data_IF_497425468508
#
_entry.id   IF_497425468508
#
_cell.length_a   1.000
_cell.length_b   1.000
_cell.length_c   1.000
_cell.angle_alpha   90.00
_cell.angle_beta   90.00
_cell.angle_gamma   90.00
#
_symmetry.space_group_name_H-M   'P 1'
#
loop_
_entity.id
_entity.type
_entity.pdbx_description
1 polymer ?
#
# COMPACT_ATOMS: atom_id res chain seq x y z
N UNK A 1 -52.87 -1.92 -41.75
CA UNK A 1 -51.60 -2.05 -41.95
C UNK A 1 -50.67 -1.73 -40.88
N UNK A 2 -50.92 -1.76 -39.47
CA UNK A 2 -50.43 -1.05 -38.47
C UNK A 2 -49.94 -1.49 -37.08
N UNK A 3 -50.12 -2.99 -37.16
CA UNK A 3 -49.22 -3.77 -36.05
C UNK A 3 -47.60 -4.22 -35.96
N UNK A 4 -47.58 -4.31 -36.88
CA UNK A 4 -46.08 -4.27 -37.36
C UNK A 4 -44.69 -3.27 -36.93
N UNK A 5 -45.58 -2.26 -37.09
CA UNK A 5 -44.72 -0.73 -36.62
C UNK A 5 -44.67 -0.66 -35.42
N UNK A 6 -46.15 -0.92 -34.85
CA UNK A 6 -46.17 -0.49 -33.03
C UNK A 6 -45.61 -1.42 -32.76
N UNK A 7 -45.17 -2.97 -32.96
CA UNK A 7 -44.30 -4.12 -32.25
C UNK A 7 -42.90 -3.69 -32.20
N UNK A 8 -42.40 -2.84 -33.31
CA UNK A 8 -41.01 -2.82 -33.61
C UNK A 8 -40.62 -1.66 -32.47
N UNK A 9 -41.18 -0.98 -32.48
CA UNK A 9 -41.43 0.78 -31.86
C UNK A 9 -41.39 0.39 -30.36
N UNK A 10 -42.32 -0.65 -29.71
CA UNK A 10 -42.11 -1.25 -28.29
C UNK A 10 -41.00 -2.05 -27.90
N UNK A 11 -40.58 -2.81 -28.89
CA UNK A 11 -39.08 -3.61 -28.56
C UNK A 11 -38.16 -3.01 -28.27
N UNK A 12 -38.12 -1.71 -29.20
CA UNK A 12 -36.78 -0.79 -29.04
C UNK A 12 -36.79 -0.36 -28.08
N UNK A 13 -38.22 0.66 -27.59
CA UNK A 13 -38.50 0.90 -26.04
C UNK A 13 -38.20 -0.04 -24.78
N UNK A 14 -38.40 -1.19 -24.84
CA UNK A 14 -38.14 -2.21 -23.73
C UNK A 14 -36.68 -1.99 -23.70
N UNK A 15 -35.46 -2.45 -25.15
CA UNK A 15 -34.40 -2.80 -24.74
C UNK A 15 -33.45 -1.39 -24.39
N UNK A 16 -33.99 -0.42 -24.72
CA UNK A 16 -33.47 0.66 -23.90
C UNK A 16 -33.17 0.89 -22.64
N UNK A 17 -34.86 0.35 -22.34
CA UNK A 17 -34.76 0.46 -20.56
C UNK A 17 -34.17 -0.71 -19.91
N UNK A 18 -33.87 -1.84 -20.96
CA UNK A 18 -32.99 -2.41 -20.16
C UNK A 18 -31.72 -1.76 -19.94
N UNK A 19 -31.11 -1.67 -21.26
CA UNK A 19 -29.85 -0.90 -21.46
C UNK A 19 -29.24 0.06 -20.38
N UNK A 20 -30.37 0.98 -20.26
CA UNK A 20 -30.22 1.95 -19.44
C UNK A 20 -30.56 1.66 -17.73
N UNK A 21 -31.03 0.14 -17.40
CA UNK A 21 -31.10 -0.26 -16.25
C UNK A 21 -29.49 -1.21 -16.33
N UNK A 22 -28.76 -2.04 -16.98
CA UNK A 22 -27.64 -2.55 -16.47
C UNK A 22 -26.65 -1.36 -16.70
N UNK A 23 -26.73 -0.52 -17.06
CA UNK A 23 -25.68 0.56 -16.96
C UNK A 23 -25.75 1.23 -15.78
N UNK A 24 -26.63 1.81 -15.28
CA UNK A 24 -27.26 1.65 -13.64
C UNK A 24 -26.87 0.81 -12.96
N UNK A 25 -26.98 -0.43 -12.96
CA UNK A 25 -25.82 -1.18 -12.21
C UNK A 25 -24.63 -1.42 -12.24
N UNK A 26 -24.19 -0.96 -13.40
CA UNK A 26 -22.46 -0.95 -13.63
C UNK A 26 -22.13 0.21 -13.31
N UNK A 27 -22.96 1.60 -13.10
CA UNK A 27 -22.37 2.66 -12.59
C UNK A 27 -22.51 2.47 -11.48
N UNK A 28 -23.31 1.98 -10.58
CA UNK A 28 -22.96 1.97 -8.81
C UNK A 28 -22.23 0.65 -8.85
N UNK A 29 -21.67 -0.12 -9.21
CA UNK A 29 -20.51 -0.89 -9.31
C UNK A 29 -19.38 -0.01 -9.12
N UNK A 30 -19.12 0.55 -10.10
CA UNK A 30 -17.96 1.94 -10.28
C UNK A 30 -17.93 3.09 -9.00
N UNK A 31 -18.80 2.88 -8.60
CA UNK A 31 -18.53 4.08 -7.39
C UNK A 31 -17.86 3.49 -6.42
N UNK A 32 -18.64 2.04 -6.12
CA UNK A 32 -17.96 1.54 -5.30
C UNK A 32 -16.85 1.28 -5.32
N UNK A 33 -16.24 0.80 -6.55
CA UNK A 33 -14.74 0.51 -6.85
C UNK A 33 -13.41 1.63 -6.80
N UNK A 34 -14.27 2.49 -7.17
CA UNK A 34 -13.66 4.02 -7.07
C UNK A 34 -13.20 4.45 -5.99
N UNK A 35 -14.17 4.27 -4.93
CA UNK A 35 -14.68 4.34 -3.08
C UNK A 35 -13.48 3.60 -2.90
N UNK A 36 -13.10 2.56 -2.75
CA UNK A 36 -12.24 1.50 -2.25
C UNK A 36 -10.84 2.14 -3.08
N UNK A 37 -10.75 1.51 -4.05
CA UNK A 37 -9.70 2.67 -4.96
C UNK A 37 -9.06 3.72 -3.84
N UNK A 38 -9.80 4.80 -3.66
CA UNK A 38 -9.20 5.68 -2.75
C UNK A 38 -9.14 5.72 -1.44
N UNK A 39 -10.00 4.74 -0.69
CA UNK A 39 -9.74 4.25 0.69
C UNK A 39 -8.51 3.05 0.64
N UNK A 40 -7.87 2.23 -0.16
CA UNK A 40 -6.87 1.41 -0.08
C UNK A 40 -5.62 2.06 -0.44
N UNK A 41 -5.50 3.31 -1.70
CA UNK A 41 -4.80 4.15 -1.93
C UNK A 41 -4.49 5.08 -0.93
N UNK A 42 -5.26 5.67 0.21
CA UNK A 42 -5.05 5.95 1.44
C UNK A 42 -3.90 5.09 2.70
N UNK A 43 -4.69 3.78 2.13
CA UNK A 43 -3.64 3.02 3.15
C UNK A 43 -1.88 2.65 2.56
N UNK A 44 -2.37 2.91 1.19
CA UNK A 44 -0.93 2.98 0.50
C UNK A 44 0.26 3.93 1.07
N UNK A 45 -0.53 4.82 1.50
CA UNK A 45 0.02 5.97 1.12
C UNK A 45 0.33 6.36 2.58
N UNK A 46 -0.46 5.97 3.72
CA UNK A 46 0.04 6.16 4.41
C UNK A 46 0.88 5.12 5.35
N UNK A 47 0.77 3.70 4.96
CA UNK A 47 1.82 3.18 5.30
C UNK A 47 3.55 3.37 4.72
N UNK A 48 3.56 3.09 3.74
CA UNK A 48 4.63 3.37 3.53
C UNK A 48 5.18 4.88 3.86
N UNK A 49 4.54 6.31 4.17
CA UNK A 49 4.74 7.06 4.69
C UNK A 49 5.55 6.89 6.32
N UNK A 50 5.01 6.04 6.69
CA UNK A 50 5.11 5.17 8.04
C UNK A 50 6.52 4.75 7.87
N UNK A 51 7.14 3.34 6.52
CA UNK A 51 7.64 3.15 6.61
C UNK A 51 8.94 3.74 6.01
N UNK A 52 8.99 5.19 5.28
CA UNK A 52 9.71 5.84 4.93
C UNK A 52 10.46 6.53 6.18
N UNK A 53 9.78 6.84 7.33
CA UNK A 53 9.75 7.10 8.55
C UNK A 53 11.00 6.56 9.42
N UNK A 54 10.16 5.63 8.78
CA UNK A 54 10.93 4.37 9.82
C UNK A 54 12.88 3.86 9.45
N UNK A 55 12.88 4.11 8.12
CA UNK A 55 14.21 4.21 7.35
C UNK A 55 14.64 5.46 7.66
N UNK A 56 13.98 6.32 7.94
CA UNK A 56 14.74 7.51 8.07
C UNK A 56 15.13 7.32 9.74
N UNK A 57 14.70 7.28 10.89
CA UNK A 57 15.01 7.13 11.99
C UNK A 57 16.48 5.87 11.84
N UNK A 58 16.24 4.59 11.10
CA UNK A 58 17.21 3.99 11.09
C UNK A 58 18.61 4.61 10.29
N UNK A 59 18.18 5.22 9.28
CA UNK A 59 19.45 5.96 8.86
C UNK A 59 20.26 7.02 9.84
N UNK A 60 19.13 7.96 10.47
CA UNK A 60 19.87 8.74 11.69
C UNK A 60 20.61 8.09 12.56
N UNK A 61 20.16 7.32 12.93
CA UNK A 61 20.75 6.28 14.02
C UNK A 61 21.83 5.37 13.07
N UNK A 62 21.76 5.41 12.32
CA UNK A 62 22.96 4.65 11.70
C UNK A 62 24.28 5.60 11.99
N UNK A 63 24.20 6.99 11.22
CA UNK A 63 25.19 8.09 11.31
C UNK A 63 25.25 8.66 12.35
N UNK A 64 24.47 8.63 13.45
CA UNK A 64 24.98 8.81 15.06
C UNK A 64 26.22 7.21 15.81
N UNK A 65 25.63 6.07 15.29
CA UNK A 65 26.83 4.99 15.36
C UNK A 65 27.93 5.45 14.32
N UNK A 66 28.11 5.65 13.50
CA UNK A 66 29.74 6.12 12.31
C UNK A 66 30.37 6.96 13.51
N UNK A 67 29.68 8.25 13.98
CA UNK A 67 29.92 9.50 14.38
C UNK A 67 30.74 8.88 15.96
N UNK A 68 30.13 8.47 16.44
CA UNK A 68 30.70 7.83 17.66
C UNK A 68 31.71 6.46 17.43
N UNK A 69 31.33 5.72 16.53
CA UNK A 69 32.29 4.72 16.39
C UNK A 69 33.76 5.53 16.03
N UNK A 70 33.86 6.82 14.87
CA UNK A 70 34.55 7.71 15.09
C UNK A 70 35.58 8.28 15.87
N UNK A 71 34.69 8.61 16.93
CA UNK A 71 35.41 8.74 18.01
C UNK A 71 36.09 8.21 18.97
N UNK A 72 35.54 6.98 18.80
CA UNK A 72 36.33 5.66 19.55
C UNK A 72 37.71 5.83 18.82
N UNK A 73 37.63 4.98 17.98
CA UNK A 73 38.75 4.94 16.39
C UNK A 73 39.99 6.00 16.86
N UNK A 74 39.09 7.27 17.14
CA UNK A 74 40.31 8.64 17.35
C UNK A 74 40.68 8.68 18.10
N UNK A 75 40.09 8.04 19.41
CA UNK A 75 40.87 7.50 20.95
C UNK A 75 41.64 6.67 20.60
N UNK A 76 41.17 5.39 20.36
CA UNK A 76 42.33 4.37 20.31
C UNK A 76 43.11 4.78 19.49
N UNK A 77 43.37 5.71 18.23
CA UNK A 77 44.94 6.26 17.66
C UNK A 77 45.55 7.11 18.76
N UNK A 78 45.08 7.86 19.60
CA UNK A 78 45.30 8.40 20.11
C UNK A 78 46.15 7.77 21.59
N UNK A 79 46.21 6.78 22.16
CA UNK A 79 46.22 5.91 23.22
C UNK A 79 47.56 5.34 22.36
N UNK A 80 48.03 4.76 21.52
CA UNK A 80 49.37 4.75 20.84
C UNK A 80 50.66 5.79 21.22
N UNK A 81 49.93 7.18 21.51
CA UNK A 81 50.23 8.29 21.75
C UNK A 81 51.13 8.00 23.29
N UNK A 82 50.45 7.73 24.00
CA UNK A 82 50.07 8.46 25.76
C UNK A 82 51.18 7.44 26.21
N UNK A 83 51.78 7.90 27.39
CA UNK A 83 53.50 7.36 27.80
C UNK A 83 52.76 6.92 29.35
N UNK A 84 51.73 7.41 29.88
CA UNK A 84 51.11 7.07 31.21
C UNK A 84 49.98 5.87 31.44
N UNK A 85 50.27 5.38 31.79
CA UNK A 85 49.26 4.16 32.92
C UNK A 85 47.82 4.50 32.99
N UNK A 86 48.13 6.08 33.61
CA UNK A 86 46.80 6.33 34.13
C UNK A 86 46.21 7.33 33.11
N UNK A 87 46.72 7.66 32.24
CA UNK A 87 45.67 8.60 30.97
C UNK A 87 45.05 6.68 29.78
N UNK A 88 45.73 6.16 29.88
CA UNK A 88 45.18 4.90 28.26
C UNK A 88 44.39 4.41 29.43
N UNK A 89 44.19 4.24 31.16
CA UNK A 89 42.78 3.64 31.98
C UNK A 89 41.76 4.47 31.74
N UNK A 90 41.90 5.87 31.46
CA UNK A 90 40.56 6.70 30.99
C UNK A 90 39.93 6.62 29.80
N UNK A 91 40.96 6.55 29.04
CA UNK A 91 40.71 5.58 27.18
C UNK A 91 40.09 5.06 27.38
N UNK A 92 40.36 3.79 27.89
CA UNK A 92 39.82 2.61 27.95
C UNK A 92 38.21 2.42 28.89
N UNK A 93 37.91 3.32 29.68
CA UNK A 93 37.17 3.50 30.30
C UNK A 93 35.98 4.21 29.26
N UNK A 94 36.53 5.06 28.89
CA UNK A 94 35.31 5.79 27.41
C UNK A 94 35.34 5.13 26.54
N UNK A 95 36.42 4.58 26.01
CA UNK A 95 35.88 3.34 24.92
C UNK A 95 35.05 2.10 25.30
N UNK A 96 35.14 1.86 26.29
CA UNK A 96 33.92 0.56 26.87
C UNK A 96 32.70 1.61 26.96
N UNK A 97 32.46 2.62 27.23
CA UNK A 97 31.29 3.06 27.48
C UNK A 97 30.73 3.76 26.02
N UNK A 98 31.71 3.99 24.93
CA UNK A 98 31.20 4.39 23.64
C UNK A 98 30.90 2.82 22.69
N UNK A 99 31.52 1.32 23.31
CA UNK A 99 31.00 0.20 22.47
C UNK A 99 29.75 -0.25 23.36
N UNK A 100 29.12 0.11 24.64
CA UNK A 100 27.88 -0.05 24.80
C UNK A 100 27.10 0.82 24.52
N UNK A 101 27.35 2.12 23.89
CA UNK A 101 26.15 2.72 23.35
C UNK A 101 26.06 2.15 21.78
N UNK A 102 27.22 1.69 21.28
CA UNK A 102 27.28 1.24 19.57
C UNK A 102 26.30 -0.01 19.18
N UNK A 103 26.66 -1.09 20.50
CA UNK A 103 26.24 -1.78 20.33
C UNK A 103 24.23 -1.68 20.76
N UNK A 104 24.11 -1.01 21.59
CA UNK A 104 22.40 -0.37 21.94
C UNK A 104 22.28 0.28 20.78
N UNK A 105 22.85 0.98 19.90
CA UNK A 105 21.79 1.31 18.30
C UNK A 105 22.20 0.62 17.62
N UNK A 106 23.00 -0.54 17.53
CA UNK A 106 22.84 -1.41 16.46
C UNK A 106 21.74 -2.04 16.69
N UNK A 107 21.29 -2.45 17.97
CA UNK A 107 19.53 -3.25 18.47
C UNK A 107 18.89 -2.65 18.57
N UNK A 108 18.93 -0.91 18.51
CA UNK A 108 17.71 -0.06 18.10
C UNK A 108 17.66 -0.07 16.98
N UNK A 109 18.19 -0.28 15.89
CA UNK A 109 18.43 -0.27 14.19
C UNK A 109 18.20 -1.52 13.78
N UNK A 110 18.21 -2.63 14.21
CA UNK A 110 17.65 -4.01 14.04
C UNK A 110 15.90 -4.09 14.71
N UNK A 111 15.44 -3.42 15.20
CA UNK A 111 14.35 -3.44 16.10
C UNK A 111 13.59 -2.65 15.11
N UNK A 112 13.88 -0.96 15.10
CA UNK A 112 13.23 -0.53 13.64
C UNK A 112 13.31 -1.21 12.26
N UNK A 113 14.24 -2.05 12.04
CA UNK A 113 14.01 -2.70 10.18
C UNK A 113 13.47 -3.43 10.40
N UNK A 114 13.41 -4.62 11.46
CA UNK A 114 12.75 -5.93 11.68
C UNK A 114 11.21 -5.76 12.12
N UNK A 115 11.11 -4.65 13.17
CA UNK A 115 10.30 -4.79 14.39
C UNK A 115 10.34 -5.94 15.50
N UNK A 116 10.01 -5.10 16.59
CA UNK A 116 9.84 -5.86 18.19
C UNK A 116 8.82 -7.88 17.85
N UNK A 117 8.02 -7.56 17.22
CA UNK A 117 7.29 -8.87 17.00
C UNK A 117 8.27 -9.97 16.19
N UNK A 118 9.53 -9.40 15.21
CA UNK A 118 10.43 -10.52 14.42
C UNK A 118 12.28 -10.96 15.15
N UNK A 119 12.14 -10.38 16.65
CA UNK A 119 12.87 -10.04 16.83
C UNK A 119 12.82 -10.62 18.69
N UNK A 120 14.31 -11.36 19.16
CA UNK A 120 14.12 -12.46 20.42
C UNK A 120 13.83 -11.00 21.55
N UNK A 121 12.84 -11.24 22.63
CA UNK A 121 12.75 -9.95 23.10
C UNK A 121 14.10 -9.42 24.21
N UNK A 122 15.17 -10.11 24.08
CA UNK A 122 16.27 -10.20 24.92
C UNK A 122 17.14 -9.18 24.13
N UNK A 123 16.54 -8.95 22.58
CA UNK A 123 16.74 -7.71 22.05
C UNK A 123 15.98 -6.42 21.64
N UNK A 124 14.56 -6.14 22.61
CA UNK A 124 14.34 -5.14 22.64
C UNK A 124 14.51 -3.88 23.62
N UNK A 125 14.79 -2.98 22.54
CA UNK A 125 15.94 -1.95 23.20
C UNK A 125 14.84 -0.71 23.17
N UNK A 126 13.71 -0.04 22.36
CA UNK A 126 13.68 0.79 22.49
C UNK A 126 12.68 0.77 22.93
N UNK A 127 11.84 2.35 23.51
CA UNK A 127 10.73 2.16 24.53
C UNK A 127 9.57 2.87 24.03
N UNK A 128 8.56 2.50 23.78
CA UNK A 128 7.99 3.75 23.23
C UNK A 128 6.77 3.84 23.78
N UNK A 129 6.75 5.03 24.51
CA UNK A 129 5.79 5.17 26.03
C UNK A 129 5.72 4.45 27.15
N UNK A 130 6.91 4.24 27.10
CA UNK A 130 7.16 3.37 28.55
C UNK A 130 7.46 1.44 28.48
N UNK A 131 6.75 0.96 27.18
CA UNK A 131 6.29 -0.57 26.95
C UNK A 131 8.16 -0.76 25.53
N UNK A 132 8.78 -1.99 25.71
CA UNK A 132 9.35 -2.38 24.99
C UNK A 132 8.54 -3.62 24.33
N UNK A 133 8.75 -3.96 22.92
CA UNK A 133 8.00 -4.70 21.99
C UNK A 133 7.06 -4.20 21.18
N UNK A 134 6.98 -3.17 21.03
CA UNK A 134 5.68 -2.23 20.15
C UNK A 134 5.98 -1.43 19.06
N UNK A 135 7.20 -1.84 18.68
CA UNK A 135 7.85 -0.95 17.44
C UNK A 135 7.28 -2.23 16.52
N UNK A 136 6.40 -1.70 15.29
CA UNK A 136 6.35 -2.07 14.05
C UNK A 136 7.70 -1.85 13.30
N UNK A 137 8.02 -2.76 12.21
CA UNK A 137 9.33 -2.75 11.70
C UNK A 137 9.38 -2.00 10.28
N UNK A 138 9.80 -1.12 9.55
CA UNK A 138 10.14 -0.61 8.61
C UNK A 138 9.57 -1.92 7.28
N UNK A 139 10.03 -3.05 7.58
CA UNK A 139 9.73 -3.64 6.52
C UNK A 139 8.00 -4.20 6.69
N UNK A 140 7.48 -4.10 7.89
CA UNK A 140 6.15 -4.93 7.91
C UNK A 140 5.51 -3.86 7.14
N UNK A 141 5.97 -2.57 7.09
CA UNK A 141 4.68 -1.64 7.15
C UNK A 141 4.88 -1.11 5.82
N UNK A 142 6.14 -1.53 4.94
CA UNK A 142 6.47 -1.88 3.09
C UNK A 142 5.48 -2.67 3.02
N UNK A 143 5.11 -3.99 3.51
CA UNK A 143 4.83 -4.99 3.09
C UNK A 143 2.73 -5.10 3.33
N UNK A 144 2.60 -4.04 4.42
CA UNK A 144 1.01 -3.88 4.28
C UNK A 144 0.47 -2.79 3.50
N UNK A 145 1.89 -1.43 2.83
CA UNK A 145 1.75 -0.65 2.21
C UNK A 145 1.61 -1.50 0.65
N UNK A 146 2.43 -2.41 0.19
CA UNK A 146 2.62 -2.99 -0.96
C UNK A 146 0.82 -3.74 -1.25
N UNK A 147 0.41 -4.38 -0.41
CA UNK A 147 -0.92 -5.21 -0.40
C UNK A 147 -2.11 -4.04 -0.18
N UNK A 148 -2.46 -3.01 0.35
CA UNK A 148 -2.71 -1.74 0.23
C UNK A 148 -3.24 -1.27 -1.42
N UNK A 149 -1.46 -1.01 -2.26
CA UNK A 149 -1.60 -0.89 -3.36
C UNK A 149 -2.15 -1.97 -4.28
N UNK A 150 -1.88 -2.93 -3.86
CA UNK A 150 -2.70 -4.43 -5.09
C UNK A 150 -3.97 -4.25 -5.24
N UNK A 151 -4.74 -4.09 -4.07
CA UNK A 151 -5.87 -3.92 -3.56
C UNK A 151 -6.15 -2.93 -4.73
N UNK A 152 -5.68 -1.34 -4.35
CA UNK A 152 -6.49 0.06 -5.17
C UNK A 152 -6.09 -0.15 -6.65
N UNK A 153 -5.34 -1.27 -7.32
CA UNK A 153 -5.01 -1.08 -8.39
C UNK A 153 -5.92 -2.07 -9.13
N UNK A 154 -6.51 -2.90 -8.37
CA UNK A 154 -7.75 -3.91 -8.95
C UNK A 154 -8.75 -3.07 -8.95
N UNK A 155 -9.16 -1.75 -8.11
CA UNK A 155 -10.22 -1.58 -8.07
C UNK A 155 -10.32 -0.06 -8.92
N UNK A 156 -8.69 0.16 -9.17
CA UNK A 156 -9.02 0.96 -10.37
C UNK A 156 -9.15 0.70 -11.77
N UNK A 157 -8.09 -0.59 -12.27
CA UNK A 157 -8.50 -0.92 -13.46
C UNK A 157 -10.56 -1.39 -13.49
N UNK A 158 -11.02 -1.89 -12.39
CA UNK A 158 -12.20 -2.57 -12.22
C UNK A 158 -13.03 -1.20 -12.55
N UNK A 159 -12.73 -0.01 -12.46
CA UNK A 159 -13.25 1.43 -12.45
C UNK A 159 -13.63 1.76 -13.74
N UNK A 160 -12.13 1.56 -14.38
CA UNK A 160 -12.00 2.08 -16.43
C UNK A 160 -12.78 0.89 -16.78
N UNK A 161 -12.85 -0.07 -16.33
CA UNK A 161 -13.41 -1.59 -17.32
C UNK A 161 -14.78 -0.81 -17.18
N UNK A 162 -15.50 -0.37 -15.88
CA UNK A 162 -16.92 -0.25 -15.82
C UNK A 162 -17.27 1.02 -16.71
N UNK A 163 -16.27 2.04 -16.83
CA UNK A 163 -16.68 3.22 -17.18
C UNK A 163 -16.74 3.13 -18.70
N UNK A 164 -16.19 2.18 -19.66
CA UNK A 164 -15.80 1.72 -20.70
C UNK A 164 -17.13 0.99 -20.96
N UNK A 165 -18.04 0.03 -19.97
CA UNK A 165 -18.98 -0.36 -20.11
C UNK A 165 -20.04 0.44 -20.48
N UNK A 166 -20.08 1.47 -19.37
CA UNK A 166 -21.09 2.41 -19.68
C UNK A 166 -20.89 3.78 -20.99
N UNK A 167 -19.74 3.62 -21.46
CA UNK A 167 -19.67 4.48 -22.90
C UNK A 167 -20.04 3.60 -23.85
N UNK A 168 -19.39 2.55 -23.70
CA UNK A 168 -19.96 1.53 -24.91
C UNK A 168 -21.74 1.62 -24.74
N UNK A 169 -22.21 1.40 -23.45
CA UNK A 169 -24.04 1.33 -23.55
C UNK A 169 -24.35 2.30 -23.77
N UNK A 170 -23.87 3.66 -23.73
CA UNK A 170 -24.40 4.74 -24.57
C UNK A 170 -24.38 4.75 -25.85
N UNK A 171 -23.28 4.61 -26.14
CA UNK A 171 -23.45 4.30 -27.71
C UNK A 171 -24.31 3.30 -28.33
N UNK A 172 -24.55 1.90 -27.40
CA UNK A 172 -25.45 0.97 -27.77
C UNK A 172 -27.28 1.66 -28.15
N UNK A 173 -27.46 2.43 -27.63
CA UNK A 173 -28.95 3.31 -27.31
C UNK A 173 -28.99 4.40 -28.24
N UNK A 174 -27.39 5.29 -28.95
CA UNK A 174 -27.66 5.57 -30.24
C UNK A 174 -27.45 5.30 -31.35
N UNK A 175 -27.14 3.51 -31.55
CA UNK A 175 -27.25 3.22 -32.74
C UNK A 175 -28.94 2.77 -33.00
N UNK A 176 -29.13 3.12 -33.94
CA UNK A 176 -30.63 2.28 -34.98
C UNK A 176 -30.46 1.62 -35.41
N UNK A 177 -29.61 0.49 -35.90
CA UNK A 177 -29.52 -0.44 -36.67
C UNK A 177 -29.52 -2.11 -35.49
N UNK A 178 -30.27 -2.47 -35.74
CA UNK A 178 -30.30 -3.61 -34.70
C UNK A 178 -28.69 -4.85 -34.53
N UNK A 179 -28.25 -4.83 -35.92
CA UNK A 179 -27.50 -6.46 -35.96
C UNK A 179 -26.37 -5.42 -34.91
N UNK A 180 -26.09 -4.37 -35.34
CA UNK A 180 -24.42 -3.33 -34.39
C UNK A 180 -25.10 -3.64 -32.69
N UNK A 181 -26.21 -3.00 -32.77
CA UNK A 181 -26.67 -2.79 -31.68
C UNK A 181 -26.51 -3.86 -30.16
N UNK A 182 -27.05 -5.43 -30.90
CA UNK A 182 -27.04 -6.37 -29.81
C UNK A 182 -25.56 -6.55 -30.08
N UNK A 183 -24.96 -6.52 -31.04
CA UNK A 183 -22.98 -6.63 -30.65
C UNK A 183 -22.36 -5.62 -30.05
N UNK A 184 -23.25 -4.32 -29.50
CA UNK A 184 -22.01 -3.15 -29.08
C UNK A 184 -22.84 -3.65 -27.15
N UNK A 185 -23.64 -4.01 -27.46
CA UNK A 185 -24.73 -4.80 -25.79
C UNK A 185 -23.87 -5.61 -25.56
N UNK A 186 -23.72 -6.68 -26.06
CA UNK A 186 -22.78 -7.85 -25.55
C UNK A 186 -21.27 -7.41 -24.94
N UNK A 187 -20.75 -6.62 -25.82
CA UNK A 187 -19.33 -5.70 -25.84
C UNK A 187 -19.29 -4.79 -24.44
N UNK A 188 -20.42 -4.14 -24.03
CA UNK A 188 -20.75 -3.47 -22.59
C UNK A 188 -20.66 -4.47 -21.59
N UNK A 189 -21.80 -5.88 -21.61
CA UNK A 189 -21.78 -6.59 -20.59
C UNK A 189 -20.53 -7.58 -20.67
N UNK A 190 -19.69 -7.51 -21.26
CA UNK A 190 -18.31 -8.17 -21.23
C UNK A 190 -17.70 -7.27 -20.56
N UNK A 191 -17.25 -6.23 -21.03
CA UNK A 191 -16.38 -5.00 -19.90
C UNK A 191 -17.33 -4.98 -19.02
N UNK A 192 -18.18 -4.89 -18.45
CA UNK A 192 -18.97 -5.30 -17.35
C UNK A 192 -18.65 -6.13 -16.60
N UNK A 193 -19.10 -7.28 -16.74
CA UNK A 193 -18.91 -8.47 -16.24
C UNK A 193 -17.23 -8.38 -15.35
N UNK A 194 -16.14 -7.89 -16.39
CA UNK A 194 -15.34 -8.24 -16.56
C UNK A 194 -14.46 -7.53 -15.09
N UNK A 195 -15.31 -6.32 -15.13
CA UNK A 195 -15.01 -4.90 -14.42
C UNK A 195 -15.18 -5.20 -12.81
N UNK A 196 -16.20 -5.87 -13.61
CA UNK A 196 -17.03 -6.78 -11.42
C UNK A 196 -16.83 -7.52 -10.62
N UNK A 197 -15.84 -8.22 -11.40
CA UNK A 197 -15.30 -9.56 -11.77
C UNK A 197 -13.53 -9.19 -10.76
N UNK A 198 -13.29 -7.87 -11.23
CA UNK A 198 -12.05 -7.29 -10.77
C UNK A 198 -11.99 -6.59 -9.30
N UNK A 199 -13.39 -5.97 -9.74
CA UNK A 199 -14.17 -5.35 -7.97
C UNK A 199 -14.25 -6.28 -7.13
N UNK A 200 -14.94 -7.50 -7.40
CA UNK A 200 -14.82 -8.70 -6.36
C UNK A 200 -13.39 -9.70 -5.71
N UNK A 201 -12.16 -9.54 -7.03
CA UNK A 201 -10.83 -9.56 -6.59
C UNK A 201 -10.03 -8.60 -5.41
N UNK A 202 -10.36 -6.96 -6.04
CA UNK A 202 -9.82 -6.18 -4.96
C UNK A 202 -10.58 -6.55 -3.50
N UNK A 203 -11.62 -6.34 -3.48
CA UNK A 203 -12.32 -6.67 -2.15
C UNK A 203 -11.76 -7.88 -0.98
N UNK A 204 -11.74 -9.08 -1.82
CA UNK A 204 -10.83 -10.66 -1.33
C UNK A 204 -9.85 -9.97 -0.70
N UNK A 205 -8.88 -9.35 -1.91
CA UNK A 205 -7.47 -8.99 -1.45
C UNK A 205 -8.06 -7.76 -0.07
N UNK A 206 -8.67 -6.72 0.01
CA UNK A 206 -9.39 -5.77 1.02
C UNK A 206 -9.37 -6.62 1.81
N UNK A 207 -9.82 -7.61 1.84
CA UNK A 207 -10.77 -8.22 3.41
C UNK A 207 -9.86 -9.24 3.93
N UNK A 208 -8.15 -9.88 3.32
CA UNK A 208 -7.14 -10.31 3.87
C UNK A 208 -6.34 -9.26 4.55
N UNK A 209 -6.45 -7.67 4.41
CA UNK A 209 -5.77 -6.63 4.98
C UNK A 209 -6.12 -6.17 6.05
N UNK A 210 -7.20 -7.00 7.08
CA UNK A 210 -7.35 -7.03 8.48
C UNK A 210 -5.92 -7.19 9.17
N UNK A 211 -5.92 -5.54 9.40
CA UNK A 211 -4.85 -5.50 11.01
C UNK A 211 -6.02 -5.76 12.28
#
# INVERSE_FOLDING_TARGET
MNKEDDSSAANSSRFELICAAVMAIFASVGVLSSTYSGITGAGWLNGSQVASQAYFWYQAKSIKETIIAGQRDFLLSLKDTFTTKKQNASIDSYVKKINKDINRLTQEKYEILMGSKNIDKSKWVQDIDGKYGQVIGAKEWDEVAAQYGTSSDSFTYATVYLQLALVIGALTIMITYLIPRYFFFAIMIGFGCYGTYLCWQGYALYSTLNL
#
